data_IF_946749928166
#
_entry.id   IF_946749928166
#
_cell.length_a   1.000
_cell.length_b   1.000
_cell.length_c   1.000
_cell.angle_alpha   90.00
_cell.angle_beta   90.00
_cell.angle_gamma   90.00
#
_symmetry.space_group_name_H-M   'P 1'
#
loop_
_entity.id
_entity.type
_entity.pdbx_description
1 polymer ?
#
# COMPACT_ATOMS: atom_id res chain seq x y z
N UNK A 1 5.34 21.84 29.38
CA UNK A 1 5.25 20.66 28.80
C UNK A 1 4.49 19.98 28.80
N UNK A 2 3.96 19.54 27.56
CA UNK A 2 2.99 18.65 27.07
C UNK A 2 3.45 17.83 25.65
N UNK A 3 4.08 17.46 25.34
CA UNK A 3 4.33 16.61 24.16
C UNK A 3 3.68 15.69 23.96
N UNK A 4 2.42 15.67 23.10
CA UNK A 4 1.69 14.94 22.44
C UNK A 4 1.89 14.61 21.46
N UNK A 5 2.86 13.56 21.12
CA UNK A 5 3.36 12.79 20.15
C UNK A 5 2.04 12.54 18.99
N UNK A 6 2.11 12.92 18.05
CA UNK A 6 0.76 13.15 16.74
C UNK A 6 1.54 11.62 16.45
N UNK A 7 0.27 10.09 16.39
CA UNK A 7 0.75 8.95 16.07
C UNK A 7 0.93 8.60 14.48
N UNK A 8 1.70 7.60 14.34
CA UNK A 8 2.10 7.60 13.29
C UNK A 8 0.68 7.50 12.13
N UNK A 9 0.17 7.93 11.22
CA UNK A 9 -0.33 8.32 10.03
C UNK A 9 -0.16 6.79 9.18
N UNK A 10 -1.52 6.07 8.84
CA UNK A 10 -1.77 5.00 8.39
C UNK A 10 -2.53 4.81 7.11
N UNK A 11 -1.85 4.48 5.35
CA UNK A 11 -2.74 4.55 4.27
C UNK A 11 -2.59 3.19 3.89
N UNK A 12 -3.87 2.54 3.14
CA UNK A 12 -4.19 1.46 2.50
C UNK A 12 -4.49 1.68 1.24
N UNK A 13 -3.40 1.23 0.51
CA UNK A 13 -3.55 1.30 -1.21
C UNK A 13 -5.02 -0.22 -1.59
N UNK A 14 -5.92 0.08 -2.19
CA UNK A 14 -6.68 -1.25 -2.32
C UNK A 14 -7.32 -1.13 -4.39
N UNK A 15 -7.21 -2.26 -4.77
CA UNK A 15 -7.66 -2.91 -5.87
C UNK A 15 -8.21 -3.91 -5.92
N UNK A 16 -8.82 -4.21 -7.01
CA UNK A 16 -9.28 -5.54 -7.07
C UNK A 16 -8.68 -7.05 -6.60
N UNK A 17 -7.42 -7.21 -7.70
CA UNK A 17 -6.56 -8.20 -7.08
C UNK A 17 -5.22 -8.15 -6.15
N UNK A 18 -4.97 -6.93 -6.27
CA UNK A 18 -3.90 -6.76 -5.67
C UNK A 18 -2.26 -6.61 -6.02
N UNK A 19 -2.60 -7.19 -7.32
CA UNK A 19 -1.21 -7.40 -8.25
C UNK A 19 -0.72 -6.26 -8.87
N UNK A 20 -1.50 -5.36 -9.26
CA UNK A 20 -1.34 -4.48 -10.67
C UNK A 20 -0.98 -3.08 -10.14
N UNK A 21 -2.09 -2.12 -9.66
CA UNK A 21 -2.45 -0.73 -9.18
C UNK A 21 -2.36 -0.71 -8.02
N UNK A 22 -2.62 -1.60 -6.77
CA UNK A 22 -2.79 -1.07 -5.36
C UNK A 22 -1.28 -1.25 -5.03
N UNK A 23 -0.08 -2.36 -5.30
CA UNK A 23 1.29 -2.47 -5.08
C UNK A 23 1.64 -1.51 -5.70
N UNK A 24 1.89 -1.01 -6.97
CA UNK A 24 2.31 0.75 -7.76
C UNK A 24 2.23 1.53 -6.70
N UNK A 25 1.08 1.68 -6.12
CA UNK A 25 0.76 2.59 -5.44
C UNK A 25 1.77 2.32 -4.12
N UNK A 26 1.08 1.29 -3.59
CA UNK A 26 2.30 1.03 -2.44
C UNK A 26 3.91 1.90 -2.44
N UNK A 27 4.49 0.82 -3.33
CA UNK A 27 6.05 1.19 -3.90
C UNK A 27 5.92 2.67 -4.01
N UNK A 28 5.83 3.34 -4.68
CA UNK A 28 5.67 4.59 -5.20
C UNK A 28 5.52 5.60 -3.55
N UNK A 29 4.65 5.25 -3.06
CA UNK A 29 4.30 5.89 -1.66
C UNK A 29 5.57 5.55 -0.72
N UNK A 30 5.82 4.40 -0.52
CA UNK A 30 7.22 4.19 0.28
C UNK A 30 8.41 4.54 0.36
N UNK A 31 8.76 4.78 -1.48
CA UNK A 31 9.76 5.35 -2.03
C UNK A 31 9.74 7.03 -1.68
N UNK A 32 8.72 7.83 -2.24
CA UNK A 32 8.32 9.02 -1.23
C UNK A 32 8.91 9.65 -0.09
N UNK A 33 8.30 9.04 1.25
CA UNK A 33 8.61 8.92 2.08
C UNK A 33 9.62 8.38 2.76
N UNK A 34 10.23 7.56 2.04
CA UNK A 34 11.80 6.93 2.36
C UNK A 34 12.86 8.47 1.97
N UNK A 35 12.83 8.91 0.62
CA UNK A 35 13.30 9.92 0.23
C UNK A 35 13.07 11.34 1.05
N UNK A 36 11.63 11.70 2.17
CA UNK A 36 11.96 12.79 2.91
C UNK A 36 12.00 12.25 4.05
N UNK A 37 12.75 11.43 4.06
CA UNK A 37 12.52 10.68 5.91
C UNK A 37 11.57 11.24 6.76
N UNK A 38 10.94 10.14 6.05
CA UNK A 38 9.51 10.04 7.11
C UNK A 38 8.57 9.26 6.95
N UNK A 39 9.47 7.77 6.93
CA UNK A 39 9.30 6.73 7.16
C UNK A 39 8.64 6.22 8.69
N UNK A 40 9.14 6.82 9.73
CA UNK A 40 8.93 6.71 11.02
C UNK A 40 7.92 7.35 11.25
N UNK A 41 6.80 8.40 10.42
CA UNK A 41 5.89 8.59 10.38
C UNK A 41 4.12 8.00 9.61
N UNK A 42 4.76 7.13 9.21
CA UNK A 42 3.68 6.24 8.19
C UNK A 42 4.04 4.77 8.69
N UNK A 43 2.61 4.13 8.17
CA UNK A 43 2.42 3.06 7.91
C UNK A 43 1.53 3.18 6.59
N UNK A 44 1.71 2.11 5.90
CA UNK A 44 2.33 1.99 4.67
C UNK A 44 1.53 0.37 4.18
N UNK A 45 0.37 0.23 3.90
CA UNK A 45 0.09 -1.41 3.04
C UNK A 45 -0.87 -1.15 1.76
N UNK A 46 -1.12 -2.23 0.68
CA UNK A 46 -1.82 -2.33 0.04
C UNK A 46 -2.42 -4.11 0.28
N UNK A 47 -3.68 -4.06 -0.19
CA UNK A 47 -4.58 -4.99 -0.30
C UNK A 47 -5.80 -5.24 -1.64
N UNK A 48 -6.38 -6.61 -1.53
CA UNK A 48 -6.87 -6.57 -2.71
C UNK A 48 -8.43 -6.54 -2.49
N UNK A 49 -9.51 -6.65 -2.73
CA UNK A 49 -11.08 -6.60 -2.32
C UNK A 49 -11.54 -8.32 -2.90
N UNK A 50 -10.47 -8.80 -3.82
CA UNK A 50 -10.95 -10.37 -3.85
C UNK A 50 -9.86 -11.30 -3.74
N UNK A 51 -9.77 -12.62 -3.02
CA UNK A 51 -8.92 -13.37 -2.49
C UNK A 51 -8.10 -14.42 -3.43
N UNK A 52 -7.88 -14.25 -4.87
CA UNK A 52 -7.63 -15.00 -5.63
C UNK A 52 -6.27 -14.96 -5.98
N UNK A 53 -5.61 -13.89 -5.45
CA UNK A 53 -4.10 -13.47 -5.78
C UNK A 53 -3.00 -13.78 -4.19
N UNK A 54 -4.15 -14.36 -3.40
CA UNK A 54 -3.19 -14.14 -2.04
C UNK A 54 -1.98 -14.84 -2.08
N UNK A 55 -1.24 -14.16 -1.07
CA UNK A 55 0.25 -15.08 -0.72
C UNK A 55 1.12 -14.50 -2.12
N UNK A 56 0.67 -14.88 -3.35
CA UNK A 56 1.77 -14.35 -4.15
C UNK A 56 2.23 -12.76 -4.66
N UNK A 57 3.27 -12.84 -5.23
CA UNK A 57 3.85 -11.92 -5.30
C UNK A 57 3.12 -11.29 -6.36
N UNK A 58 3.27 -9.62 -6.78
CA UNK A 58 2.59 -8.53 -7.28
C UNK A 58 2.77 -9.35 -8.28
N UNK A 59 2.12 -9.05 -9.62
CA UNK A 59 2.47 -8.84 -11.05
C UNK A 59 3.89 -8.71 -11.38
N UNK A 60 4.63 -9.15 -12.39
CA UNK A 60 6.01 -8.86 -13.10
C UNK A 60 5.88 -8.20 -13.37
N UNK A 61 5.42 -7.13 -14.14
CA UNK A 61 5.10 -6.31 -14.91
C UNK A 61 5.20 -4.65 -14.41
N UNK A 62 4.05 -4.98 -12.80
CA UNK A 62 4.72 -3.87 -11.51
C UNK A 62 5.75 -4.05 -10.94
N UNK A 63 6.20 -4.72 -10.53
CA UNK A 63 7.78 -5.15 -10.24
C UNK A 63 8.41 -4.55 -11.20
N UNK A 64 8.68 -4.74 -12.57
CA UNK A 64 9.60 -4.03 -13.26
C UNK A 64 9.30 -3.48 -13.73
N UNK A 65 8.34 -2.30 -13.72
CA UNK A 65 8.03 -0.51 -13.75
C UNK A 65 8.62 -0.45 -12.57
N UNK A 66 8.59 -0.37 -11.29
CA UNK A 66 9.07 -0.43 -9.84
C UNK A 66 10.49 -0.34 -10.47
N UNK A 67 11.05 -1.10 -10.56
CA UNK A 67 12.32 -1.37 -10.65
C UNK A 67 12.98 -0.08 -12.40
N UNK A 68 12.45 -0.38 -13.44
CA UNK A 68 12.86 0.86 -13.76
C UNK A 68 12.86 1.92 -13.84
N UNK A 69 12.01 2.66 -12.37
CA UNK A 69 12.00 4.01 -11.82
C UNK A 69 13.29 4.05 -10.54
N UNK A 70 13.94 3.07 -10.23
CA UNK A 70 14.63 3.08 -9.19
C UNK A 70 14.42 2.13 -7.94
N UNK A 71 12.77 1.81 -7.97
CA UNK A 71 12.58 1.17 -6.79
C UNK A 71 12.54 -0.44 -6.45
N UNK A 72 13.87 -0.78 -6.04
CA UNK A 72 14.21 -1.95 -6.35
C UNK A 72 14.10 -3.06 -5.28
N UNK A 73 13.80 -2.08 -3.69
CA UNK A 73 13.72 -2.86 -2.74
C UNK A 73 11.97 -3.16 -2.34
N UNK A 74 11.43 -3.33 -3.18
CA UNK A 74 10.12 -3.67 -2.87
C UNK A 74 9.70 -4.74 -2.89
N UNK A 75 8.89 -5.42 -1.73
CA UNK A 75 8.59 -6.41 -1.75
C UNK A 75 6.96 -6.12 -1.16
N UNK A 76 6.52 -7.43 -1.81
CA UNK A 76 5.06 -7.16 -1.50
C UNK A 76 4.35 -9.06 -1.54
N UNK A 77 3.52 -9.23 -0.67
CA UNK A 77 2.33 -10.54 -1.02
C UNK A 77 1.31 -10.08 -0.55
N UNK A 78 0.40 -10.39 -1.32
CA UNK A 78 -1.20 -10.41 -1.82
C UNK A 78 -2.10 -10.65 -0.63
N UNK A 79 -2.37 -9.37 0.17
CA UNK A 79 -3.44 -10.25 1.13
C UNK A 79 -4.63 -9.62 0.65
N UNK A 80 -5.96 -9.82 1.23
CA UNK A 80 -7.02 -9.34 1.01
C UNK A 80 -7.69 -8.44 1.95
N UNK A 81 -8.19 -7.31 2.05
CA UNK A 81 -8.85 -6.12 2.75
C UNK A 81 -9.85 -7.27 3.84
N UNK A 82 -9.35 -6.77 5.05
CA UNK A 82 -10.20 -6.84 6.46
C UNK A 82 -11.14 -6.33 6.97
N UNK A 83 -12.04 -6.72 7.93
CA UNK A 83 -12.93 -5.42 8.77
C UNK A 83 -12.39 -4.88 9.17
N UNK A 84 -10.96 -5.20 10.00
CA UNK A 84 -10.24 -4.69 10.65
C UNK A 84 -9.12 -2.60 9.99
N UNK A 85 -9.33 -3.92 9.07
CA UNK A 85 -8.50 -2.40 7.96
C UNK A 85 -8.94 -1.36 7.80
N UNK A 86 -10.42 -1.20 7.82
CA UNK A 86 -11.68 -0.21 8.22
C UNK A 86 -11.00 0.74 9.56
N UNK A 87 -10.45 0.10 10.33
CA UNK A 87 -10.83 0.46 11.60
C UNK A 87 -9.00 1.12 11.75
N UNK A 88 -8.30 0.50 11.35
CA UNK A 88 -7.03 0.66 11.68
C UNK A 88 -6.23 1.69 11.01
N UNK A 89 -6.80 1.97 9.46
CA UNK A 89 -6.23 2.99 8.53
C UNK A 89 -7.01 4.20 8.75
N UNK A 90 -6.35 5.16 8.61
CA UNK A 90 -6.34 6.45 8.64
C UNK A 90 -6.98 7.03 7.30
N UNK A 91 -6.42 6.14 6.49
CA UNK A 91 -7.06 6.84 4.57
C UNK A 91 -7.13 5.15 4.20
N UNK A 92 -8.13 4.70 3.39
CA UNK A 92 -8.13 3.93 2.95
C UNK A 92 -8.76 4.64 1.15
N UNK A 93 -7.68 3.89 0.00
CA UNK A 93 -7.58 4.37 -1.25
C UNK A 93 -7.78 3.27 -2.22
N UNK A 94 -9.31 3.57 -3.05
CA UNK A 94 -9.93 2.49 -3.61
C UNK A 94 -9.19 3.15 -5.50
N UNK A 95 -8.62 2.01 -6.23
CA UNK A 95 -8.07 2.50 -7.41
C UNK A 95 -8.96 2.83 -8.59
N UNK A 96 -10.24 2.67 -8.26
CA UNK A 96 -11.34 3.01 -9.26
C UNK A 96 -12.90 2.59 -8.69
N UNK A 97 -13.96 3.31 -9.33
CA UNK A 97 -15.51 3.36 -8.82
C UNK A 97 -15.50 1.58 -8.22
N UNK A 98 -15.34 1.04 -8.55
CA UNK A 98 -15.41 -0.59 -8.74
C UNK A 98 -14.66 -1.21 -7.53
N UNK A 99 -13.86 -0.59 -6.85
CA UNK A 99 -13.13 -0.58 -5.53
C UNK A 99 -13.77 -0.32 -4.19
N UNK A 100 -14.52 1.47 -4.71
CA UNK A 100 -15.79 1.85 -3.53
C UNK A 100 -16.66 1.79 -3.71
N UNK A 101 -17.52 0.92 -4.41
CA UNK A 101 -18.63 0.96 -4.60
C UNK A 101 -18.88 -0.79 -3.73
#
# INVERSE_FOLDING_TARGET
MTNAGCGKKSVLFVCLGNICRSPMAEGIFLDLIKKKSLMDKWIVDSAAVISFHIGKSPDKRTMATLAGHGITDYEHKVRQVTDSDFRDFDYIFGMDEGNIE
#
